data_IF_765685411987
#
_entry.id   IF_765685411987
#
_cell.length_a   1.000
_cell.length_b   1.000
_cell.length_c   1.000
_cell.angle_alpha   90.00
_cell.angle_beta   90.00
_cell.angle_gamma   90.00
#
_symmetry.space_group_name_H-M   'P 1'
#
loop_
_entity.id
_entity.type
_entity.pdbx_description
1 polymer ?
#
# COMPACT_ATOMS: atom_id res chain seq x y z
N UNK A 1 22.39 22.85 4.27
CA UNK A 1 23.64 22.11 4.10
C UNK A 1 24.18 22.86 2.87
N UNK A 2 23.36 23.21 1.89
CA UNK A 2 24.05 23.84 0.30
C UNK A 2 24.33 25.12 0.44
N UNK A 3 23.79 25.93 1.94
CA UNK A 3 23.81 27.11 1.53
C UNK A 3 25.69 27.40 2.64
N UNK A 4 25.60 26.49 3.23
CA UNK A 4 27.25 26.46 4.07
C UNK A 4 28.35 25.82 3.24
N UNK A 5 28.51 25.29 2.77
CA UNK A 5 29.15 24.17 1.78
C UNK A 5 29.13 24.43 -0.04
N UNK A 6 29.92 24.74 -0.38
CA UNK A 6 29.29 24.85 -1.51
C UNK A 6 29.20 23.60 -2.84
N UNK A 7 30.18 22.74 -1.92
CA UNK A 7 30.71 21.31 -2.56
C UNK A 7 29.37 20.70 -2.80
N UNK A 8 28.54 20.69 -2.44
CA UNK A 8 26.71 20.11 -2.16
C UNK A 8 26.04 20.97 -2.86
N UNK A 9 26.56 21.68 -3.46
CA UNK A 9 25.92 21.50 -5.26
C UNK A 9 25.98 20.99 -6.08
N UNK A 10 26.62 20.08 -6.13
CA UNK A 10 26.55 19.07 -7.17
C UNK A 10 25.93 17.85 -6.90
N UNK A 11 25.25 17.03 -7.48
CA UNK A 11 24.64 15.83 -7.40
C UNK A 11 25.29 14.78 -6.16
N UNK A 12 24.80 14.61 -4.87
CA UNK A 12 25.07 13.69 -4.17
C UNK A 12 24.21 12.58 -4.09
N UNK A 13 24.76 11.12 -4.17
CA UNK A 13 23.81 10.11 -3.85
C UNK A 13 23.31 9.70 -2.47
N UNK A 14 23.86 10.09 -1.45
CA UNK A 14 23.16 10.23 0.04
C UNK A 14 23.74 11.50 0.48
N UNK A 15 22.58 12.37 0.56
CA UNK A 15 22.65 13.84 1.20
C UNK A 15 22.67 13.30 3.14
N UNK A 16 21.75 12.56 3.39
CA UNK A 16 21.90 11.95 4.89
C UNK A 16 22.54 11.61 5.73
N UNK A 17 23.44 10.67 4.93
CA UNK A 17 24.92 10.26 5.63
C UNK A 17 26.07 11.16 6.23
N UNK A 18 26.09 12.05 4.42
CA UNK A 18 26.74 13.27 4.67
C UNK A 18 26.52 14.35 6.04
N UNK A 19 25.01 14.71 6.16
CA UNK A 19 24.32 15.38 7.17
C UNK A 19 24.83 14.87 8.31
N UNK A 20 24.70 13.38 8.77
CA UNK A 20 24.89 12.83 9.74
C UNK A 20 26.62 12.95 10.00
N UNK A 21 27.66 12.98 9.20
CA UNK A 21 29.05 12.76 9.06
C UNK A 21 29.52 14.40 9.85
N UNK A 22 28.78 15.29 9.30
CA UNK A 22 29.54 16.32 9.42
C UNK A 22 28.79 16.89 11.00
N UNK A 23 27.58 16.59 11.28
CA UNK A 23 26.67 16.49 12.53
C UNK A 23 27.65 16.31 13.47
N UNK A 24 28.11 14.86 13.86
CA UNK A 24 28.66 13.75 14.86
C UNK A 24 30.01 13.27 14.64
N UNK A 25 29.89 12.88 13.38
CA UNK A 25 31.08 12.11 12.60
C UNK A 25 30.93 10.40 11.93
N UNK A 26 32.01 9.73 11.46
CA UNK A 26 31.81 8.83 10.43
C UNK A 26 31.08 7.13 11.10
N UNK A 27 31.11 7.28 12.45
CA UNK A 27 30.21 6.15 13.42
C UNK A 27 28.76 6.69 12.43
N UNK A 28 28.25 7.84 12.86
CA UNK A 28 26.91 8.62 12.74
C UNK A 28 26.74 8.16 11.17
N UNK A 29 27.20 8.61 10.24
CA UNK A 29 27.44 7.92 9.18
C UNK A 29 26.87 6.84 8.55
N UNK A 30 27.71 6.10 9.34
CA UNK A 30 27.78 4.34 8.82
C UNK A 30 26.05 4.07 9.15
N UNK A 31 25.87 4.20 10.89
CA UNK A 31 24.96 4.07 11.62
C UNK A 31 23.59 4.66 10.54
N UNK A 32 23.66 6.05 10.06
CA UNK A 32 22.39 6.42 9.53
C UNK A 32 22.14 5.94 8.30
N UNK A 33 22.98 5.62 7.64
CA UNK A 33 22.91 4.94 6.08
C UNK A 33 22.14 3.14 6.19
N UNK A 34 22.78 2.36 7.05
CA UNK A 34 22.24 1.55 7.05
C UNK A 34 20.81 1.23 7.92
N UNK A 35 20.68 2.21 8.22
CA UNK A 35 18.89 2.55 9.08
C UNK A 35 18.00 2.72 8.05
N UNK A 36 18.80 3.92 6.68
CA UNK A 36 17.80 3.98 5.74
C UNK A 36 18.19 2.65 4.82
N UNK A 37 18.76 1.87 4.70
CA UNK A 37 18.62 0.62 3.90
C UNK A 37 17.64 0.01 3.88
N UNK A 38 17.84 -0.23 5.50
CA UNK A 38 16.42 -1.81 6.23
C UNK A 38 15.12 -1.07 5.72
N UNK A 39 15.25 0.62 6.18
CA UNK A 39 14.06 1.24 6.09
C UNK A 39 13.22 1.28 4.24
N UNK A 40 14.26 1.59 3.66
CA UNK A 40 14.47 1.05 1.94
C UNK A 40 13.59 -0.35 1.51
N UNK A 41 14.43 -1.07 2.33
CA UNK A 41 14.06 -2.54 2.00
C UNK A 41 12.95 -2.81 2.50
N UNK A 42 13.00 -2.86 3.87
CA UNK A 42 11.35 -2.90 4.69
C UNK A 42 10.33 -2.63 3.28
N UNK A 43 10.69 -1.28 2.91
CA UNK A 43 9.22 -0.54 2.31
C UNK A 43 8.79 -1.07 1.26
N UNK A 44 10.02 -1.64 0.26
CA UNK A 44 9.87 -1.79 -1.13
C UNK A 44 9.23 -3.89 -1.22
N UNK A 45 10.15 -4.13 0.46
CA UNK A 45 9.36 -5.35 0.39
C UNK A 45 7.62 -5.75 0.60
N UNK A 46 7.21 -4.42 1.68
CA UNK A 46 5.63 -4.60 1.75
C UNK A 46 4.85 -4.06 0.39
N UNK A 47 5.83 -3.09 -0.08
CA UNK A 47 4.68 -2.67 -1.94
C UNK A 47 4.99 -3.87 -2.28
N UNK A 48 6.03 -4.28 -2.24
CA UNK A 48 6.13 -5.57 -3.92
C UNK A 48 4.86 -6.79 -3.54
N UNK A 49 4.53 -7.08 -2.12
CA UNK A 49 3.60 -7.87 -1.41
C UNK A 49 2.38 -7.34 -2.10
N UNK A 50 1.84 -6.34 -1.46
CA UNK A 50 0.64 -5.56 -2.16
C UNK A 50 0.29 -5.82 -3.23
N UNK A 51 1.31 -5.09 -4.36
CA UNK A 51 1.06 -5.52 -5.90
C UNK A 51 1.01 -6.69 -6.40
N UNK A 52 1.72 -7.33 -5.59
CA UNK A 52 1.51 -9.18 -5.94
C UNK A 52 0.03 -9.29 -5.66
N UNK A 53 -0.61 -9.42 -4.60
CA UNK A 53 -1.77 -9.93 -3.93
C UNK A 53 -3.05 -8.86 -4.80
N UNK A 54 -2.59 -7.32 -5.51
CA UNK A 54 -3.33 -7.02 -6.37
C UNK A 54 -3.66 -7.90 -7.87
N UNK A 55 -2.56 -8.07 -8.21
CA UNK A 55 -2.76 -8.65 -9.02
C UNK A 55 -3.10 -10.10 -9.23
N UNK A 56 -2.63 -10.98 -8.70
CA UNK A 56 -3.10 -12.08 -8.38
C UNK A 56 -4.61 -12.27 -8.41
N UNK A 57 -5.53 -11.00 -7.29
CA UNK A 57 -6.98 -10.70 -7.32
C UNK A 57 -7.48 -10.48 -8.51
N UNK A 58 -6.73 -9.53 -9.75
CA UNK A 58 -7.04 -8.97 -10.55
C UNK A 58 -7.14 -10.12 -12.00
N UNK A 59 -6.00 -10.84 -11.89
CA UNK A 59 -6.29 -12.04 -12.56
C UNK A 59 -6.82 -13.08 -12.16
N UNK A 60 -7.33 -14.12 -11.06
CA UNK A 60 -8.42 -13.97 -10.71
C UNK A 60 -9.95 -13.51 -11.42
N UNK A 61 -9.89 -12.30 -11.53
CA UNK A 61 -11.05 -11.86 -12.59
C UNK A 61 -10.83 -11.89 -14.15
N UNK A 62 -10.07 -12.09 -14.29
CA UNK A 62 -10.34 -12.22 -16.02
C UNK A 62 -10.11 -14.22 -15.92
N UNK A 63 -10.17 -15.06 -15.36
CA UNK A 63 -10.27 -16.14 -15.14
C UNK A 63 -8.97 -17.30 -14.99
N UNK A 64 -7.70 -16.21 -15.12
CA UNK A 64 -6.26 -16.64 -14.99
C UNK A 64 -6.10 -17.21 -13.57
N UNK A 65 -6.01 -18.28 -12.78
CA UNK A 65 -5.44 -18.45 -12.09
C UNK A 65 -3.97 -18.52 -11.78
N UNK A 66 -3.32 -17.44 -11.52
CA UNK A 66 -1.92 -17.56 -11.25
C UNK A 66 -1.37 -17.65 -9.56
N UNK A 67 -0.70 -18.93 -9.27
CA UNK A 67 -0.06 -18.63 -8.22
C UNK A 67 0.46 -17.44 -7.50
N UNK A 68 0.21 -16.72 -6.66
CA UNK A 68 0.84 -15.66 -5.60
C UNK A 68 2.18 -15.41 -5.49
N UNK A 69 2.47 -17.03 -5.54
CA UNK A 69 4.25 -16.64 -5.36
C UNK A 69 4.73 -16.27 -7.02
N UNK A 70 4.28 -16.57 -8.14
CA UNK A 70 4.70 -16.32 -9.51
C UNK A 70 4.41 -15.10 -9.65
N UNK A 71 3.16 -14.58 -9.45
CA UNK A 71 2.83 -13.18 -9.31
C UNK A 71 4.01 -11.87 -8.98
N UNK A 72 4.07 -12.27 -7.84
CA UNK A 72 5.12 -11.80 -7.04
C UNK A 72 6.35 -11.74 -7.20
N UNK A 73 7.27 -12.90 -7.59
CA UNK A 73 8.47 -12.96 -8.67
C UNK A 73 8.47 -12.21 -9.70
N UNK A 74 7.52 -12.11 -10.33
CA UNK A 74 7.04 -11.50 -11.47
C UNK A 74 7.59 -10.15 -11.54
N UNK A 75 6.32 -9.57 -10.66
CA UNK A 75 6.74 -8.14 -10.16
C UNK A 75 8.07 -7.78 -9.92
N UNK A 76 8.74 -8.28 -8.45
CA UNK A 76 10.07 -8.09 -8.13
C UNK A 76 11.28 -8.28 -9.49
N UNK A 77 10.87 -8.67 -10.41
CA UNK A 77 12.07 -9.33 -11.90
C UNK A 77 11.08 -8.00 -12.59
N UNK A 78 10.23 -7.57 -12.87
CA UNK A 78 10.19 -6.22 -13.63
C UNK A 78 10.26 -4.68 -12.88
N UNK A 79 10.47 -5.11 -11.78
CA UNK A 79 10.50 -3.57 -10.93
C UNK A 79 11.99 -3.46 -10.67
N UNK A 80 13.27 -4.73 -11.02
CA UNK A 80 14.53 -4.74 -11.17
C UNK A 80 15.03 -3.96 -12.17
N UNK A 81 14.99 -3.16 -13.82
CA UNK A 81 15.36 -2.57 -14.25
C UNK A 81 15.10 -1.21 -13.56
N UNK A 82 13.81 -0.64 -13.21
CA UNK A 82 13.51 0.28 -12.56
C UNK A 82 14.82 0.64 -11.44
N UNK A 83 15.11 -0.38 -10.94
CA UNK A 83 15.84 0.20 -9.95
C UNK A 83 17.38 0.33 -9.70
N UNK A 84 17.69 0.16 -11.52
CA UNK A 84 18.50 0.64 -11.54
C UNK A 84 19.14 1.87 -12.05
N UNK A 85 18.32 2.83 -12.22
CA UNK A 85 18.19 4.00 -12.46
C UNK A 85 18.45 5.11 -11.22
N UNK A 86 19.46 6.32 -12.01
CA UNK A 86 20.42 7.15 -10.90
C UNK A 86 19.70 7.97 -10.16
N UNK A 87 18.31 8.36 -10.71
CA UNK A 87 17.44 9.55 -9.68
C UNK A 87 15.73 9.97 -10.19
N UNK A 88 15.31 9.95 -9.29
CA UNK A 88 13.76 9.77 -9.06
C UNK A 88 13.67 11.74 -9.91
N UNK A 89 14.84 12.21 -10.69
CA UNK A 89 14.14 13.63 -11.04
C UNK A 89 13.55 13.25 -12.48
N UNK A 90 13.88 12.14 -13.09
CA UNK A 90 13.75 11.76 -14.54
C UNK A 90 12.13 10.84 -14.54
N UNK A 91 11.45 10.72 -13.67
CA UNK A 91 10.20 9.77 -13.51
C UNK A 91 9.14 10.72 -12.92
N UNK A 92 9.43 12.24 -13.08
CA UNK A 92 7.99 13.01 -12.39
C UNK A 92 6.59 12.69 -12.96
N UNK A 93 6.70 12.21 -14.07
CA UNK A 93 5.22 11.74 -14.80
C UNK A 93 4.88 10.81 -14.24
N UNK A 94 5.56 10.12 -13.78
CA UNK A 94 4.69 8.90 -13.19
C UNK A 94 4.54 8.78 -11.70
N UNK A 95 5.22 9.94 -11.18
CA UNK A 95 5.34 10.68 -9.77
C UNK A 95 3.34 11.20 -10.10
N UNK A 96 3.50 11.77 -10.79
CA UNK A 96 1.57 12.53 -11.27
C UNK A 96 0.74 11.11 -11.26
N UNK A 97 1.33 10.72 -11.90
CA UNK A 97 0.08 8.84 -12.72
C UNK A 97 -0.27 8.41 -11.28
N UNK A 98 0.64 8.22 -10.15
CA UNK A 98 0.39 7.58 -9.03
C UNK A 98 -0.02 8.42 -8.45
N UNK A 99 -0.17 9.50 -8.07
CA UNK A 99 -0.98 10.44 -7.17
C UNK A 99 -2.33 10.70 -8.07
N UNK A 100 -2.27 10.62 -9.27
CA UNK A 100 -3.93 10.86 -9.41
C UNK A 100 -4.75 9.05 -9.55
N UNK A 101 -3.78 8.42 -9.94
CA UNK A 101 -4.24 6.79 -9.67
C UNK A 101 -4.79 6.72 -8.59
N UNK A 102 -4.04 7.26 -7.66
CA UNK A 102 -4.05 6.85 -5.78
C UNK A 102 -5.55 8.00 -5.54
N UNK A 103 -5.39 9.14 -6.05
CA UNK A 103 -7.09 9.92 -5.67
C UNK A 103 -7.98 9.43 -6.12
N UNK A 104 -8.22 8.82 -7.68
CA UNK A 104 -9.50 8.02 -7.87
C UNK A 104 -10.07 6.56 -6.95
N UNK A 105 -8.45 6.14 -6.69
CA UNK A 105 -8.87 4.70 -6.17
C UNK A 105 -9.11 4.98 -4.51
N UNK A 106 -8.87 6.06 -4.31
CA UNK A 106 -9.46 6.44 -2.68
C UNK A 106 -10.75 6.90 -2.84
N UNK A 107 -11.54 7.67 -3.94
CA UNK A 107 -12.69 8.40 -4.53
C UNK A 107 -13.41 7.01 -4.61
N UNK A 108 -13.26 6.23 -5.53
CA UNK A 108 -13.57 4.71 -5.39
C UNK A 108 -13.93 3.95 -4.35
N UNK A 109 -13.38 3.76 -3.04
CA UNK A 109 -12.97 3.29 -2.06
C UNK A 109 -14.51 4.32 -1.41
N UNK A 110 -14.05 5.21 -1.32
CA UNK A 110 -15.57 6.20 -0.56
C UNK A 110 -16.81 6.23 -1.14
N UNK A 111 -17.06 6.17 -2.25
CA UNK A 111 -18.15 5.77 -3.16
C UNK A 111 -18.71 4.13 -3.12
N UNK A 112 -17.64 3.22 -2.95
CA UNK A 112 -18.35 1.50 -2.35
C UNK A 112 -18.51 1.23 -1.11
N UNK A 113 -17.80 2.33 0.23
CA UNK A 113 -18.39 2.13 1.35
C UNK A 113 -19.22 3.20 1.53
N UNK A 114 -19.53 4.17 0.67
CA UNK A 114 -21.10 4.67 0.90
C UNK A 114 -22.11 3.88 0.68
N UNK A 115 -22.07 3.20 -0.58
CA UNK A 115 -23.40 2.35 -1.24
C UNK A 115 -23.49 1.35 -0.28
N UNK A 116 -22.29 0.57 0.85
CA UNK A 116 -22.69 -0.06 1.69
C UNK A 116 -23.20 0.09 2.97
N UNK A 117 -23.16 1.64 3.37
CA UNK A 117 -23.73 2.37 4.80
C UNK A 117 -24.82 1.76 4.87
N UNK A 118 -26.03 1.63 4.45
CA UNK A 118 -27.54 1.50 4.35
C UNK A 118 -27.70 -0.03 5.01
N UNK A 119 -26.93 -0.87 4.53
CA UNK A 119 -26.55 -2.23 4.82
C UNK A 119 -25.95 -2.91 5.77
N UNK A 120 -24.19 -2.05 5.86
CA UNK A 120 -23.61 -2.75 7.23
C UNK A 120 -23.63 -1.82 8.42
N UNK A 121 -23.82 -0.53 8.45
CA UNK A 121 -23.73 0.02 9.67
C UNK A 121 -24.58 -0.31 10.74
N UNK A 122 -25.67 -1.11 10.33
CA UNK A 122 -26.30 -1.46 11.31
C UNK A 122 -26.09 -2.94 12.09
N UNK A 123 -25.12 -3.90 10.71
CA UNK A 123 -24.35 -5.14 11.48
C UNK A 123 -23.16 -4.57 12.14
N UNK A 124 -22.52 -3.85 11.95
CA UNK A 124 -21.00 -3.43 12.02
C UNK A 124 -20.85 -3.53 14.17
N UNK A 125 -19.95 -4.19 14.43
CA UNK A 125 -19.64 -4.41 15.81
C UNK A 125 -18.39 -3.48 15.79
N UNK A 126 -17.98 -3.31 16.99
CA UNK A 126 -16.95 -2.98 17.21
C UNK A 126 -16.32 -3.38 18.35
N UNK A 127 -15.00 -3.65 18.53
CA UNK A 127 -14.13 -4.63 19.45
C UNK A 127 -13.35 -3.23 20.41
N UNK A 128 -13.12 -3.73 21.62
CA UNK A 128 -12.50 -3.06 22.74
C UNK A 128 -10.70 -3.04 22.31
N UNK A 129 -10.58 -2.33 22.04
CA UNK A 129 -9.08 -1.80 21.86
C UNK A 129 -7.92 -2.79 22.58
N UNK A 130 -7.19 -4.01 22.60
CA UNK A 130 -6.10 -4.31 22.94
C UNK A 130 -4.95 -3.87 22.82
N UNK A 131 -4.06 -3.83 24.08
CA UNK A 131 -2.84 -3.31 23.82
C UNK A 131 -1.80 -3.83 22.43
N UNK A 132 -2.12 -4.78 21.87
CA UNK A 132 -1.17 -5.58 20.65
C UNK A 132 -2.17 -4.82 19.44
N UNK A 133 -3.39 -4.77 19.61
CA UNK A 133 -4.25 -4.27 18.27
C UNK A 133 -3.57 -2.34 17.99
N UNK A 134 -3.67 -1.87 19.24
CA UNK A 134 -2.86 -0.75 19.54
C UNK A 134 -1.39 -0.56 18.61
N UNK A 135 -0.51 -1.24 19.15
CA UNK A 135 0.85 -1.40 18.48
C UNK A 135 0.66 -1.50 17.10
N UNK A 136 0.06 -2.60 16.75
CA UNK A 136 -0.23 -2.99 15.06
C UNK A 136 -0.64 -1.61 14.56
N UNK A 137 -1.90 -1.72 14.84
CA UNK A 137 -2.46 -0.20 14.20
C UNK A 137 -1.62 0.92 14.33
N UNK A 138 -0.51 1.10 15.38
CA UNK A 138 0.31 2.59 15.12
C UNK A 138 1.39 2.39 14.21
N UNK A 139 1.78 0.86 14.46
CA UNK A 139 3.10 0.72 13.94
C UNK A 139 2.70 0.85 11.83
N UNK A 140 1.38 0.55 11.77
CA UNK A 140 0.76 0.78 10.09
C UNK A 140 0.62 1.71 9.98
N UNK A 141 0.09 2.65 10.76
CA UNK A 141 0.26 4.60 10.66
C UNK A 141 1.66 4.87 10.12
N UNK A 142 2.42 4.59 11.50
CA UNK A 142 3.84 5.33 11.06
C UNK A 142 4.46 4.47 9.99
N UNK A 143 3.86 3.52 9.31
CA UNK A 143 4.40 2.97 8.11
C UNK A 143 3.90 3.96 7.16
N UNK A 144 2.57 4.19 7.26
CA UNK A 144 1.86 4.72 5.99
C UNK A 144 2.16 6.70 5.71
N UNK A 145 2.74 7.31 6.95
CA UNK A 145 3.41 8.55 6.93
C UNK A 145 5.00 8.71 6.99
N UNK A 146 5.61 7.30 6.68
CA UNK A 146 6.57 7.10 6.54
C UNK A 146 7.21 7.71 4.93
N UNK A 147 8.58 8.19 5.33
CA UNK A 147 9.19 8.71 4.23
C UNK A 147 10.31 9.92 4.01
N UNK A 148 10.72 10.18 5.53
CA UNK A 148 11.78 11.17 5.51
C UNK A 148 12.89 10.49 5.35
N UNK A 149 13.12 9.60 5.22
CA UNK A 149 14.79 8.72 4.68
C UNK A 149 15.02 9.67 3.39
N UNK A 150 14.07 9.93 2.32
CA UNK A 150 14.15 10.06 0.92
C UNK A 150 14.20 11.87 0.52
N UNK A 151 13.98 12.29 2.15
CA UNK A 151 13.27 13.69 1.93
C UNK A 151 14.92 15.14 1.60
N UNK A 152 15.81 14.45 2.21
CA UNK A 152 17.11 15.03 1.73
C UNK A 152 17.72 15.00 0.54
N UNK A 153 17.01 13.72 -0.41
CA UNK A 153 17.42 13.73 -1.66
C UNK A 153 16.16 14.45 -2.25
N UNK A 154 15.10 14.26 -2.12
CA UNK A 154 13.93 15.31 -2.54
C UNK A 154 14.19 16.27 -2.86
N UNK A 155 15.02 17.49 -1.35
CA UNK A 155 15.32 18.44 -1.07
C UNK A 155 16.07 18.81 -2.59
N UNK A 156 17.42 17.96 -2.14
CA UNK A 156 18.52 18.18 -3.02
C UNK A 156 17.88 18.48 -4.55
N UNK A 157 17.15 17.31 -5.24
CA UNK A 157 16.98 17.31 -6.56
C UNK A 157 15.55 18.14 -6.74
N UNK A 158 15.49 19.35 -5.66
CA UNK A 158 14.33 20.26 -5.81
C UNK A 158 14.99 21.42 -7.10
N UNK A 159 14.60 21.67 -7.93
CA UNK A 159 14.99 23.49 -8.57
C UNK A 159 15.03 24.53 -7.51
N UNK A 160 13.98 24.51 -6.37
CA UNK A 160 14.21 25.39 -5.49
C UNK A 160 13.96 25.29 -4.44
N UNK A 161 15.02 24.49 -3.46
CA UNK A 161 15.27 23.72 -2.26
C UNK A 161 14.46 24.69 -1.06
N UNK A 162 14.12 26.11 -1.41
CA UNK A 162 13.64 27.30 -0.11
C UNK A 162 12.36 26.40 -0.14
N UNK A 163 11.31 26.42 -1.11
CA UNK A 163 9.81 25.97 -1.03
C UNK A 163 9.71 24.18 -0.47
N UNK A 164 11.34 23.83 -0.07
CA UNK A 164 10.51 22.23 0.63
C UNK A 164 9.79 22.00 1.42
N UNK A 165 10.40 22.85 2.82
CA UNK A 165 8.99 23.13 3.56
C UNK A 165 7.57 22.54 3.20
N UNK A 166 6.99 23.92 2.54
CA UNK A 166 6.02 24.31 2.12
C UNK A 166 5.16 23.01 1.56
N UNK A 167 5.92 22.36 0.79
CA UNK A 167 5.95 21.40 -0.25
C UNK A 167 5.30 19.97 0.49
N UNK A 168 6.52 19.56 1.61
CA UNK A 168 6.53 18.83 2.78
C UNK A 168 4.65 19.18 3.38
N UNK A 169 4.52 20.28 3.99
CA UNK A 169 3.14 20.57 4.95
C UNK A 169 2.34 20.50 3.52
N UNK A 170 2.21 20.78 2.59
CA UNK A 170 1.03 20.21 1.98
C UNK A 170 0.90 19.01 1.68
N UNK A 171 1.52 18.17 1.22
CA UNK A 171 1.87 16.59 0.97
C UNK A 171 1.34 15.65 2.01
N UNK A 172 1.40 16.40 3.25
CA UNK A 172 0.88 15.86 4.62
C UNK A 172 -0.70 16.29 4.80
N UNK A 173 -0.54 17.36 4.49
CA UNK A 173 -2.11 18.01 4.50
C UNK A 173 -3.03 17.19 3.42
N UNK A 174 -2.37 16.64 2.23
CA UNK A 174 -3.66 15.75 1.33
C UNK A 174 -3.62 14.80 1.35
N UNK A 175 -1.98 13.84 2.16
CA UNK A 175 -1.90 12.60 2.56
C UNK A 175 -3.43 12.58 3.77
N UNK A 176 -3.37 13.35 4.57
CA UNK A 176 -4.34 13.20 6.06
C UNK A 176 -5.59 13.04 5.27
N UNK A 177 -5.86 14.22 4.32
CA UNK A 177 -7.25 14.22 3.51
C UNK A 177 -7.48 13.37 2.87
N UNK A 178 -6.73 12.37 2.08
CA UNK A 178 -7.25 11.00 1.80
C UNK A 178 -7.31 9.68 2.44
N UNK A 179 -6.55 10.17 3.50
CA UNK A 179 -6.40 8.58 4.73
C UNK A 179 -7.45 8.53 5.58
N UNK A 180 -7.30 10.07 6.46
CA UNK A 180 -8.61 9.72 6.98
C UNK A 180 -10.27 9.68 6.89
N UNK A 181 -10.67 10.37 6.17
CA UNK A 181 -11.89 9.46 5.37
C UNK A 181 -12.16 8.24 5.05
N UNK A 182 -10.98 7.71 4.91
CA UNK A 182 -11.21 6.06 4.33
C UNK A 182 -11.00 5.33 5.32
N UNK A 183 -9.82 5.53 6.68
CA UNK A 183 -9.86 5.04 7.40
C UNK A 183 -10.82 5.27 8.49
N UNK A 184 -11.86 6.66 8.65
CA UNK A 184 -12.74 6.79 9.46
C UNK A 184 -14.12 5.84 8.86
N UNK A 185 -14.27 5.91 7.11
CA UNK A 185 -15.73 5.71 6.57
C UNK A 185 -15.68 4.10 6.46
N UNK A 186 -14.44 3.55 6.40
CA UNK A 186 -14.42 2.10 6.67
C UNK A 186 -14.23 1.65 7.93
N UNK A 187 -13.64 2.11 8.79
CA UNK A 187 -13.98 1.31 10.46
C UNK A 187 -15.37 1.65 11.09
N UNK A 188 -16.28 2.70 10.23
CA UNK A 188 -17.18 2.76 10.75
C UNK A 188 -18.02 2.07 10.52
N UNK A 189 -18.34 1.73 8.67
CA UNK A 189 -19.19 0.70 7.68
C UNK A 189 -19.05 -0.45 7.87
N UNK A 190 -17.62 -1.14 8.46
CA UNK A 190 -17.76 -2.41 8.92
C UNK A 190 -16.92 -2.98 9.97
N UNK A 191 -16.16 -2.20 10.70
CA UNK A 191 -16.22 -2.55 12.06
C UNK A 191 -15.64 -3.84 12.21
N UNK A 192 -15.31 -4.50 13.30
CA UNK A 192 -14.68 -5.82 13.19
C UNK A 192 -14.39 -6.75 11.99
N UNK A 193 -15.36 -6.91 10.84
CA UNK A 193 -15.08 -7.30 9.64
C UNK A 193 -14.44 -6.56 8.51
N UNK A 194 -13.81 -5.98 8.83
CA UNK A 194 -12.65 -5.63 7.95
C UNK A 194 -11.51 -6.80 7.86
N UNK A 195 -10.92 -6.76 6.61
CA UNK A 195 -10.06 -7.39 6.09
C UNK A 195 -8.66 -6.74 5.91
N UNK A 196 -7.52 -7.22 6.29
CA UNK A 196 -6.39 -6.74 5.58
C UNK A 196 -5.95 -5.48 4.54
N UNK A 197 -6.89 -5.58 3.71
CA UNK A 197 -7.06 -4.61 2.84
C UNK A 197 -8.57 -4.43 2.75
N UNK A 198 -8.85 -3.11 2.65
CA UNK A 198 -9.96 -2.38 2.76
C UNK A 198 -10.73 -2.30 1.04
N UNK A 199 -9.82 -2.22 0.21
CA UNK A 199 -10.03 -3.00 -1.35
C UNK A 199 -10.88 -4.19 -1.19
N UNK A 200 -10.13 -5.22 -0.98
CA UNK A 200 -10.58 -6.64 -0.81
C UNK A 200 -12.70 -6.66 -0.22
N UNK A 201 -12.21 -5.79 0.49
CA UNK A 201 -13.38 -6.21 2.31
C UNK A 201 -14.91 -5.69 0.87
N UNK A 202 -14.15 -4.28 0.35
CA UNK A 202 -15.33 -3.99 -0.55
C UNK A 202 -15.66 -5.08 -1.75
N UNK A 203 -14.61 -5.27 -2.39
CA UNK A 203 -14.86 -6.11 -3.84
C UNK A 203 -15.61 -7.81 -3.88
N UNK A 204 -14.83 -8.68 -2.55
CA UNK A 204 -15.92 -9.42 -1.88
C UNK A 204 -17.08 -9.30 -1.40
N UNK A 205 -17.73 -8.44 -1.34
CA UNK A 205 -19.03 -8.04 -1.15
C UNK A 205 -19.56 -7.66 -1.96
N UNK A 206 -19.16 -6.78 -3.54
CA UNK A 206 -19.87 -6.88 -4.32
C UNK A 206 -20.28 -7.82 -4.98
N UNK A 207 -19.58 -8.93 -5.43
CA UNK A 207 -19.35 -9.85 -5.55
C UNK A 207 -20.78 -11.15 -5.29
N UNK A 208 -21.21 -11.00 -3.65
CA UNK A 208 -21.73 -12.09 -3.13
C UNK A 208 -23.30 -11.05 -3.45
N UNK A 209 -23.46 -9.97 -3.05
CA UNK A 209 -24.20 -9.15 -3.75
C UNK A 209 -24.82 -9.41 -5.09
N UNK A 210 -24.05 -9.34 -6.08
CA UNK A 210 -24.17 -9.67 -7.58
C UNK A 210 -25.14 -10.82 -7.88
N UNK A 211 -24.59 -12.14 -6.88
CA UNK A 211 -24.52 -13.39 -7.03
C UNK A 211 -26.02 -13.59 -6.52
N UNK A 212 -26.18 -12.79 -5.07
CA UNK A 212 -27.71 -12.80 -4.85
C UNK A 212 -28.63 -12.57 -5.69
N UNK A 213 -28.74 -10.86 -6.27
CA UNK A 213 -29.48 -10.80 -7.68
C UNK A 213 -29.75 -11.50 -8.46
N UNK A 214 -28.23 -12.06 -9.29
CA UNK A 214 -28.41 -12.90 -10.24
C UNK A 214 -29.36 -14.42 -9.86
N UNK A 215 -29.34 -14.82 -8.59
CA UNK A 215 -29.97 -16.30 -8.07
C UNK A 215 -31.66 -15.71 -8.00
N UNK A 216 -31.99 -14.40 -7.69
CA UNK A 216 -33.57 -13.96 -7.51
C UNK A 216 -33.82 -13.76 -8.51
N UNK A 217 -32.84 -13.20 -9.63
CA UNK A 217 -33.74 -13.04 -11.19
C UNK A 217 -33.58 -14.17 -12.01
N UNK A 218 -33.64 -15.45 -11.70
CA UNK A 218 -33.36 -16.45 -12.29
C UNK A 218 -34.37 -17.84 -11.58
N UNK A 219 -34.51 -17.25 -10.31
CA UNK A 219 -35.96 -17.90 -9.93
C UNK A 219 -37.08 -17.81 -10.35
N UNK A 220 -37.30 -16.49 -10.94
CA UNK A 220 -38.95 -16.05 -11.37
C UNK A 220 -38.83 -16.79 -12.99
N UNK A 221 -38.07 -17.47 -13.28
CA UNK A 221 -38.20 -18.00 -14.75
C UNK A 221 -38.61 -19.50 -14.95
N UNK A 222 -38.72 -20.33 -13.80
CA UNK A 222 -39.22 -21.61 -13.77
C UNK A 222 -40.14 -22.40 -12.90
N UNK A 223 -41.20 -22.59 -13.96
CA UNK A 223 -42.17 -23.29 -13.46
C UNK A 223 -43.45 -22.96 -12.20
N UNK A 224 -44.40 -22.88 -12.67
CA UNK A 224 -45.90 -23.59 -12.75
C UNK A 224 -46.41 -24.16 -11.68
N UNK A 225 -48.02 -24.06 -11.74
CA UNK A 225 -48.90 -24.06 -11.23
C UNK A 225 -48.78 -25.56 -9.43
N UNK A 226 -48.41 -24.61 -8.76
CA UNK A 226 -49.25 -25.30 -7.61
C UNK A 226 -49.89 -24.32 -6.43
N UNK A 227 -50.87 -24.91 -5.93
CA UNK A 227 -51.86 -24.44 -5.35
C UNK A 227 -51.82 -24.72 -3.62
N UNK A 228 -51.00 -23.74 -2.80
CA UNK A 228 -51.17 -24.43 -1.38
C UNK A 228 -51.76 -22.70 -0.54
N UNK A 229 -52.37 -22.68 0.10
CA UNK A 229 -52.79 -21.66 0.92
C UNK A 229 -52.07 -20.66 1.24
N UNK A 230 -52.45 -19.12 1.01
CA UNK A 230 -51.44 -18.04 1.29
C UNK A 230 -51.51 -17.94 3.38
N UNK A 231 -50.26 -18.94 3.94
CA UNK A 231 -49.76 -18.44 5.22
C UNK A 231 -49.24 -17.07 5.14
N UNK A 232 -49.51 -16.00 6.33
CA UNK A 232 -49.37 -14.57 6.04
C UNK A 232 -47.68 -14.40 5.77
N UNK A 233 -47.37 -14.04 4.35
CA UNK A 233 -45.70 -13.68 3.92
C UNK A 233 -45.45 -12.49 4.24
N UNK A 234 -45.98 -11.48 5.12
CA UNK A 234 -45.15 -9.76 5.37
C UNK A 234 -44.60 -9.83 6.27
N UNK A 235 -44.86 -10.70 7.57
CA UNK A 235 -43.55 -10.27 8.59
C UNK A 235 -42.27 -11.13 8.47
N UNK A 236 -42.38 -12.18 7.39
CA UNK A 236 -40.70 -12.90 7.61
C UNK A 236 -39.98 -12.08 6.47
N UNK A 237 -40.33 -11.11 5.14
CA UNK A 237 -39.42 -10.85 4.52
C UNK A 237 -38.56 -9.53 4.90
N UNK A 238 -39.15 -8.48 6.05
CA UNK A 238 -38.32 -7.58 6.54
C UNK A 238 -37.10 -8.78 7.70
N UNK A 239 -36.72 -9.59 8.71
CA UNK A 239 -36.13 -10.61 8.64
C UNK A 239 -35.78 -11.30 8.10
N UNK A 240 -35.75 -11.67 6.74
CA UNK A 240 -34.86 -12.29 6.07
C UNK A 240 -34.08 -11.76 5.31
N UNK A 241 -34.62 -10.34 4.95
CA UNK A 241 -33.70 -9.73 4.21
C UNK A 241 -32.59 -8.97 5.26
N UNK A 242 -32.93 -8.81 6.60
CA UNK A 242 -32.05 -8.31 7.50
C UNK A 242 -31.01 -9.06 8.27
N UNK A 243 -31.98 -10.78 7.83
CA UNK A 243 -30.27 -11.38 8.38
C UNK A 243 -29.68 -12.19 7.11
N UNK A 244 -30.00 -11.67 5.90
CA UNK A 244 -29.02 -11.85 4.73
C UNK A 244 -28.48 -10.13 4.19
N UNK A 245 -28.42 -9.27 4.82
CA UNK A 245 -27.72 -8.46 5.32
C UNK A 245 -26.97 -8.31 5.61
N UNK A 246 -26.87 -9.01 6.83
CA UNK A 246 -25.96 -9.19 8.39
C UNK A 246 -25.13 -9.99 7.91
N UNK A 247 -25.67 -11.11 7.25
CA UNK A 247 -24.10 -12.31 6.93
C UNK A 247 -23.49 -11.35 5.47
N UNK A 248 -24.26 -11.06 4.61
CA UNK A 248 -22.85 -9.93 3.39
C UNK A 248 -22.10 -9.38 4.15
N UNK A 249 -22.59 -8.40 5.33
CA UNK A 249 -21.99 -7.43 6.31
C UNK A 249 -21.02 -8.52 7.22
N UNK A 250 -20.94 -9.54 7.94
CA UNK A 250 -20.03 -10.21 8.74
C UNK A 250 -19.43 -11.59 8.29
N UNK A 251 -19.67 -11.94 7.04
CA UNK A 251 -19.04 -13.21 6.32
C UNK A 251 -17.35 -12.97 6.03
N UNK A 252 -17.09 -11.69 6.21
CA UNK A 252 -15.51 -11.68 5.70
C UNK A 252 -15.04 -11.97 7.07
N UNK A 253 -15.25 -12.49 8.34
CA UNK A 253 -15.07 -12.74 9.47
C UNK A 253 -15.32 -14.62 8.93
N UNK A 254 -15.79 -15.53 8.27
CA UNK A 254 -15.86 -16.89 8.12
C UNK A 254 -14.72 -17.32 6.54
N UNK A 255 -13.77 -16.15 6.38
CA UNK A 255 -12.86 -16.76 5.61
C UNK A 255 -11.60 -17.30 6.91
N UNK A 256 -11.70 -19.05 6.59
CA UNK A 256 -9.99 -19.09 7.38
C UNK A 256 -9.32 -18.22 6.95
N UNK A 257 -8.14 -17.66 8.17
CA UNK A 257 -7.02 -17.14 7.90
C UNK A 257 -6.37 -18.02 6.52
N UNK A 258 -6.34 -17.46 5.59
CA UNK A 258 -5.47 -18.21 4.60
C UNK A 258 -3.79 -18.31 4.89
N UNK A 259 -3.73 -19.70 5.77
CA UNK A 259 -2.80 -20.25 5.78
C UNK A 259 -2.18 -20.24 4.63
N UNK A 260 -1.13 -19.40 4.15
CA UNK A 260 -0.37 -18.98 3.23
C UNK A 260 0.75 -19.83 3.15
N UNK A 261 0.69 -20.35 1.74
CA UNK A 261 1.95 -20.64 1.42
C UNK A 261 3.50 -19.24 1.67
N UNK A 262 2.94 -18.21 1.91
CA UNK A 262 3.42 -16.98 2.28
C UNK A 262 5.07 -17.10 2.30
N UNK A 263 5.04 -17.92 3.46
CA UNK A 263 6.76 -17.93 4.53
C UNK A 263 7.60 -18.99 3.58
N UNK A 264 7.25 -19.96 2.59
CA UNK A 264 8.15 -20.30 1.59
C UNK A 264 8.43 -19.37 0.04
N UNK A 265 7.84 -18.43 -0.07
CA UNK A 265 7.94 -17.07 -1.29
C UNK A 265 8.37 -16.09 -0.64
N UNK A 266 8.39 -15.74 0.58
CA UNK A 266 8.97 -14.75 1.36
C UNK A 266 11.03 -14.83 1.32
N UNK A 267 11.30 -16.15 1.52
CA UNK A 267 12.24 -16.51 1.46
C UNK A 267 12.92 -16.49 0.51
N UNK A 268 12.44 -16.72 -1.32
CA UNK A 268 12.88 -16.60 -2.25
C UNK A 268 12.79 -15.18 -3.04
N UNK A 269 11.83 -14.07 -1.85
CA UNK A 269 11.80 -12.68 -2.44
C UNK A 269 12.89 -12.36 -1.56
N UNK A 270 13.12 -12.52 -0.35
CA UNK A 270 14.53 -11.55 -0.11
C UNK A 270 15.60 -12.41 -0.56
N UNK A 271 15.60 -13.38 -0.65
CA UNK A 271 16.71 -13.50 -1.60
C UNK A 271 16.80 -12.64 -2.87
N UNK A 272 16.11 -12.49 -3.72
CA UNK A 272 15.85 -11.81 -4.96
C UNK A 272 15.86 -10.70 -4.69
N UNK A 273 15.84 -9.56 -3.49
CA UNK A 273 15.61 -8.72 -3.18
C UNK A 273 17.14 -8.02 -2.35
N UNK A 274 17.71 -9.21 -1.89
CA UNK A 274 19.27 -9.07 -1.26
C UNK A 274 20.43 -9.43 -2.49
N UNK A 275 19.66 -10.06 -3.40
CA UNK A 275 20.67 -9.97 -4.69
C UNK A 275 20.61 -8.76 -5.42
N UNK A 276 19.56 -7.96 -5.37
CA UNK A 276 18.99 -7.33 -6.10
C UNK A 276 19.57 -5.63 -5.69
N UNK A 277 19.28 -5.39 -4.35
CA UNK A 277 19.83 -4.52 -2.95
C UNK A 277 21.27 -4.54 -3.13
N UNK A 278 22.05 -4.31 -4.64
CA UNK A 278 23.30 -4.54 -4.82
C UNK A 278 24.47 -4.05 -3.76
N UNK A 279 24.73 -5.04 -2.83
CA UNK A 279 25.94 -4.80 -1.61
C UNK A 279 26.83 -4.13 -2.44
N UNK A 280 27.57 -4.14 -3.65
CA UNK A 280 28.32 -3.46 -4.16
C UNK A 280 28.14 -2.18 -3.68
N UNK A 281 26.77 -1.13 -3.45
CA UNK A 281 26.04 0.22 -3.10
C UNK A 281 26.45 0.57 -1.97
N UNK A 282 26.68 -1.08 -0.87
CA UNK A 282 27.08 -0.96 0.55
C UNK A 282 28.83 -1.17 0.87
N UNK A 283 29.33 -1.99 0.36
CA UNK A 283 31.15 -1.69 0.10
C UNK A 283 31.74 -1.05 -0.70
N UNK A 284 31.46 -0.72 -1.45
CA UNK A 284 31.58 -0.25 -2.75
C UNK A 284 31.95 1.47 -2.29
N UNK A 285 32.37 2.35 -1.14
CA UNK A 285 32.84 3.65 -1.26
C UNK A 285 32.88 4.21 0.66
N UNK A 286 33.38 3.29 1.54
CA UNK A 286 34.00 4.01 2.96
C UNK A 286 35.11 5.12 2.68
N UNK A 287 35.41 5.09 1.67
CA UNK A 287 36.71 6.17 1.32
C UNK A 287 36.49 6.85 0.36
N UNK A 288 35.48 6.58 -0.60
CA UNK A 288 34.31 7.60 -1.53
C UNK A 288 33.18 8.48 -0.92
N UNK A 289 33.53 9.26 0.52
CA UNK A 289 32.43 10.14 1.19
C UNK A 289 32.62 11.51 0.18
N UNK A 290 31.84 11.15 -0.88
CA UNK A 290 32.71 12.95 -1.75
C UNK A 290 31.35 13.16 -3.07
N UNK A 291 30.54 13.92 -2.62
CA UNK A 291 29.34 14.77 -3.38
C UNK A 291 30.81 15.78 -4.21
N UNK A 292 31.26 14.78 -5.15
CA UNK A 292 31.85 16.08 -6.67
C UNK A 292 32.45 15.26 -6.90
N UNK A 293 32.76 13.94 -7.02
CA UNK A 293 33.68 13.44 -8.18
C UNK A 293 33.18 12.82 -9.31
N UNK A 294 32.13 12.96 -9.43
CA UNK A 294 31.75 12.49 -10.89
C UNK A 294 31.91 13.25 -12.27
N UNK A 295 32.86 14.60 -12.12
CA UNK A 295 33.41 15.21 -13.08
C UNK A 295 34.32 14.85 -13.55
N UNK A 296 35.66 13.82 -12.70
CA UNK A 296 36.60 13.56 -13.27
C UNK A 296 36.70 12.08 -14.16
N UNK A 297 35.60 11.07 -14.03
CA UNK A 297 35.83 9.66 -14.75
C UNK A 297 35.10 10.43 -16.55
N UNK A 298 34.67 11.30 -16.63
CA UNK A 298 34.01 11.55 -17.34
C UNK A 298 34.69 12.22 -19.04
N UNK A 299 36.05 12.81 -18.41
CA UNK A 299 36.97 13.10 -18.70
C UNK A 299 38.09 11.67 -19.75
N UNK A 300 37.99 10.50 -18.99
CA UNK A 300 38.73 9.41 -19.20
C UNK A 300 37.59 8.38 -19.80
N UNK A 301 36.73 8.62 -20.71
CA UNK A 301 36.29 7.82 -21.83
C UNK A 301 36.46 8.26 -23.07
#
# INVERSE_FOLDING_TARGET
>A
MQKRWPKYLKTCRSPYAEMAQRAIGGKASLLAHAMIQITLFGGASVFSLLAARNISDLLHLFGASLHFCLCLFAVSLFLWPFMMLRSPMHFWQVSIGAALSTTVAVILILIGTSIDVPICFQAASYAEVTPRQFTLGFGTIVFAYGGHPVFPTIQHDMRQPRHFSKAVMLSYIVLFLLYAPVAIGGYAVYGTSLTDSIVSSIQSRQQEVASHRLMETTGDGAGGEDSTPRRSLTNDIPRQSSNISRSICTDASGAPPRESPENHCWQMTEYVLILFCDVRQIRGNYDETGCGRESSRASLV
#
